data_IF_970364680933
#
_entry.id   IF_970364680933
#
_cell.length_a   1.000
_cell.length_b   1.000
_cell.length_c   1.000
_cell.angle_alpha   90.00
_cell.angle_beta   90.00
_cell.angle_gamma   90.00
#
_symmetry.space_group_name_H-M   'P 1'
#
loop_
_entity.id
_entity.type
_entity.pdbx_description
1 polymer ?
#
# COMPACT_ATOMS: atom_id res chain seq x y z
N UNK A 1 -8.68 -20.03 -22.19
CA UNK A 1 -9.50 -19.14 -21.92
C UNK A 1 -9.83 -19.13 -20.44
N UNK A 2 -9.21 -17.91 -19.96
CA UNK A 2 -9.40 -17.26 -18.28
C UNK A 2 -11.03 -17.44 -17.53
N UNK A 3 -9.90 -17.97 -16.45
CA UNK A 3 -10.52 -17.55 -14.95
C UNK A 3 -9.91 -16.46 -14.25
N UNK A 4 -10.70 -15.47 -13.88
CA UNK A 4 -9.85 -14.62 -13.17
C UNK A 4 -10.39 -14.87 -11.75
N UNK A 5 -9.46 -14.89 -10.79
CA UNK A 5 -9.12 -15.38 -9.59
C UNK A 5 -9.77 -14.22 -8.88
N UNK A 6 -11.72 -14.12 -8.77
CA UNK A 6 -12.29 -12.93 -8.15
C UNK A 6 -12.03 -12.36 -6.45
N UNK A 7 -12.50 -11.57 -6.06
CA UNK A 7 -11.99 -11.18 -4.58
C UNK A 7 -12.64 -12.17 -4.13
N UNK A 8 -12.06 -12.56 -2.95
CA UNK A 8 -12.35 -13.12 -1.64
C UNK A 8 -13.30 -12.84 -1.17
N UNK A 9 -13.79 -13.54 0.04
CA UNK A 9 -15.20 -13.98 0.71
C UNK A 9 -16.09 -12.75 1.65
N UNK A 10 -15.01 -11.49 1.34
CA UNK A 10 -15.64 -10.52 1.86
C UNK A 10 -15.29 -9.16 1.58
N UNK A 11 -16.31 -8.52 0.79
CA UNK A 11 -16.24 -7.00 0.80
C UNK A 11 -16.49 -6.89 -1.28
N UNK A 12 -17.60 -6.80 -1.43
CA UNK A 12 -17.53 -6.48 -3.15
C UNK A 12 -17.33 -5.08 -3.21
N UNK A 13 -16.23 -5.06 -4.39
CA UNK A 13 -15.60 -3.53 -4.79
C UNK A 13 -16.72 -2.57 -5.00
N UNK A 14 -17.06 -1.66 -4.28
CA UNK A 14 -18.32 -1.07 -4.82
C UNK A 14 -17.75 0.10 -5.64
N UNK A 15 -15.94 0.54 -5.93
CA UNK A 15 -15.12 1.69 -6.31
C UNK A 15 -13.64 1.55 -5.95
N UNK A 16 -12.75 1.47 -6.67
CA UNK A 16 -11.66 0.96 -6.94
C UNK A 16 -10.65 2.84 -7.55
N UNK A 17 -9.91 3.37 -6.93
CA UNK A 17 -9.41 4.67 -7.50
C UNK A 17 -7.64 4.37 -7.05
N UNK A 18 -7.14 4.13 -8.39
CA UNK A 18 -5.51 3.80 -8.21
C UNK A 18 -4.54 4.75 -9.09
N UNK A 19 -3.67 5.09 -8.22
CA UNK A 19 -2.61 6.38 -8.39
C UNK A 19 -1.46 5.26 -8.90
N UNK A 20 -0.81 5.79 -9.73
CA UNK A 20 0.61 5.11 -10.32
C UNK A 20 1.47 5.95 -11.12
N UNK A 21 2.49 6.61 -9.72
CA UNK A 21 3.65 7.72 -10.18
C UNK A 21 4.42 7.63 -11.31
N UNK A 22 4.60 8.74 -12.12
CA UNK A 22 5.37 8.87 -12.97
C UNK A 22 6.74 8.29 -13.10
N UNK A 23 7.41 8.00 -11.66
CA UNK A 23 8.59 7.75 -11.25
C UNK A 23 8.35 6.06 -11.52
N UNK A 24 9.46 5.87 -11.48
CA UNK A 24 8.93 4.01 -11.56
C UNK A 24 9.45 3.38 -10.26
N UNK A 25 10.62 4.32 -9.50
CA UNK A 25 11.41 3.78 -8.13
C UNK A 25 9.96 4.42 -7.17
N UNK A 26 9.17 5.54 -7.17
CA UNK A 26 7.71 5.58 -6.41
C UNK A 26 6.91 4.58 -6.38
N UNK A 27 6.54 3.95 -5.30
CA UNK A 27 5.13 3.12 -4.77
C UNK A 27 4.02 3.42 -5.61
N UNK A 28 3.14 2.09 -6.20
CA UNK A 28 1.78 2.55 -6.46
C UNK A 28 0.73 2.97 -5.20
N UNK A 29 -0.25 3.96 -4.87
CA UNK A 29 -1.23 3.65 -4.59
C UNK A 29 -2.69 3.25 -4.60
N UNK A 30 -3.21 2.46 -4.07
CA UNK A 30 -4.77 2.16 -4.39
C UNK A 30 -5.51 2.49 -3.34
N UNK A 31 -6.89 3.20 -3.53
CA UNK A 31 -7.77 2.75 -2.31
C UNK A 31 -9.01 2.15 -2.91
N UNK A 32 -9.50 1.27 -2.60
CA UNK A 32 -11.16 0.19 -2.50
C UNK A 32 -12.14 0.87 -1.79
N UNK A 33 -13.11 1.01 -2.22
CA UNK A 33 -14.27 1.32 -1.34
C UNK A 33 -15.27 0.52 -1.29
N UNK A 34 -15.25 -0.30 -0.04
CA UNK A 34 -16.22 -1.55 -0.04
C UNK A 34 -17.43 -1.24 0.94
N UNK A 35 -18.45 -2.42 0.92
CA UNK A 35 -19.51 -2.06 1.80
C UNK A 35 -19.85 -2.16 3.35
N UNK A 36 -18.16 -3.07 3.65
CA UNK A 36 -17.56 -3.16 4.71
C UNK A 36 -15.87 -3.80 4.62
N UNK A 37 -15.45 -3.51 5.25
CA UNK A 37 -15.00 -2.06 6.56
C UNK A 37 -15.46 -0.80 6.03
N UNK A 38 -14.92 -0.01 4.73
CA UNK A 38 -14.85 0.85 4.26
C UNK A 38 -14.54 1.32 2.80
N UNK A 39 -12.78 1.21 3.81
CA UNK A 39 -11.68 1.38 2.94
C UNK A 39 -10.97 0.45 2.70
N UNK A 40 -10.07 -0.20 1.84
CA UNK A 40 -9.14 -0.87 2.04
C UNK A 40 -7.88 -0.51 1.16
N UNK A 41 -7.00 0.38 1.71
CA UNK A 41 -5.71 1.44 1.43
C UNK A 41 -4.33 -0.01 0.96
N UNK A 42 -3.78 0.05 -0.05
CA UNK A 42 -2.82 -0.36 -0.82
C UNK A 42 -1.67 0.13 -0.76
N UNK A 43 -1.01 0.10 -0.84
CA UNK A 43 0.75 1.00 -0.61
C UNK A 43 1.48 0.12 -0.86
N UNK A 44 2.11 0.73 -2.02
CA UNK A 44 3.54 -0.61 -2.91
C UNK A 44 3.25 -1.82 -3.25
N UNK A 45 3.76 -2.84 -2.62
CA UNK A 45 3.48 -4.08 -3.04
C UNK A 45 2.74 -5.20 -2.48
N UNK A 46 2.96 -5.23 -1.13
CA UNK A 46 2.21 -5.56 0.24
C UNK A 46 1.95 -4.97 1.42
N UNK A 47 2.02 -3.85 1.62
CA UNK A 47 1.49 -2.68 2.26
C UNK A 47 -0.28 -2.83 2.45
N UNK A 48 -0.91 -3.39 2.90
CA UNK A 48 -2.25 -3.51 2.90
C UNK A 48 -2.77 -3.07 4.25
N UNK A 49 -3.92 -1.99 4.29
CA UNK A 49 -4.41 -1.70 5.35
C UNK A 49 -5.95 -1.68 5.39
N UNK A 50 -6.93 -2.09 6.47
CA UNK A 50 -8.34 -1.71 5.90
C UNK A 50 -8.70 -1.10 7.51
N UNK A 51 -9.67 0.06 6.42
CA UNK A 51 -10.02 0.68 7.60
C UNK A 51 -11.89 1.08 7.34
N UNK A 52 -11.94 1.57 8.50
CA UNK A 52 -11.96 1.68 9.15
C UNK A 52 -11.12 0.44 10.25
N UNK A 53 -10.29 1.04 11.75
CA UNK A 53 -9.71 -0.15 12.64
C UNK A 53 -10.96 -0.96 13.55
N UNK A 54 -11.86 -1.76 12.83
CA UNK A 54 -12.59 -2.33 14.55
C UNK A 54 -13.46 -2.96 13.81
N UNK A 55 -14.39 -4.45 14.53
CA UNK A 55 -15.38 -5.32 14.33
C UNK A 55 -16.49 -4.19 13.78
N UNK A 56 -17.07 -3.15 14.68
CA UNK A 56 -18.10 -2.41 14.58
C UNK A 56 -17.92 -1.37 13.24
N UNK A 57 -17.01 -1.42 12.79
CA UNK A 57 -16.33 0.39 11.57
C UNK A 57 -16.72 1.05 12.43
N UNK A 58 -16.93 1.73 13.55
CA UNK A 58 -17.70 2.70 14.19
C UNK A 58 -16.45 3.95 14.62
N UNK A 59 -15.39 4.48 13.61
CA UNK A 59 -14.65 5.22 13.77
C UNK A 59 -15.10 6.57 13.45
N UNK A 60 -14.93 7.55 13.99
CA UNK A 60 -15.54 8.97 13.90
C UNK A 60 -14.47 9.57 12.50
N UNK A 61 -15.68 10.04 11.84
CA UNK A 61 -15.05 10.32 10.27
C UNK A 61 -13.82 11.08 10.22
N UNK A 62 -13.48 11.81 11.06
CA UNK A 62 -13.04 12.94 10.96
C UNK A 62 -11.36 12.10 11.34
N UNK A 63 -11.38 11.31 12.70
CA UNK A 63 -10.28 10.19 12.81
C UNK A 63 -10.07 9.64 11.59
N UNK A 64 -10.82 8.73 10.39
CA UNK A 64 -10.47 8.11 9.80
C UNK A 64 -9.49 8.59 8.48
N UNK A 65 -9.76 10.25 8.89
CA UNK A 65 -9.79 11.03 7.42
C UNK A 65 -8.29 11.30 7.69
N UNK A 66 -8.07 11.75 9.05
CA UNK A 66 -7.12 12.02 9.77
C UNK A 66 -5.62 10.45 9.28
N UNK A 67 -6.22 9.18 9.64
CA UNK A 67 -5.80 7.93 9.84
C UNK A 67 -4.89 7.44 8.16
N UNK A 68 -6.00 7.64 7.00
CA UNK A 68 -6.12 7.91 6.09
C UNK A 68 -4.90 8.79 5.22
N UNK A 69 -4.47 10.08 5.65
CA UNK A 69 -3.68 11.11 5.46
C UNK A 69 -2.91 10.77 5.89
N UNK A 70 -2.49 10.42 6.91
CA UNK A 70 -0.96 10.33 7.85
C UNK A 70 -0.41 9.06 7.02
N UNK A 71 -1.19 8.08 6.63
CA UNK A 71 -0.32 6.96 5.83
C UNK A 71 -0.20 7.41 4.40
N UNK A 72 -0.86 8.04 3.59
CA UNK A 72 -0.96 8.29 2.31
C UNK A 72 0.33 9.69 2.29
N UNK A 73 0.38 10.22 3.13
CA UNK A 73 1.41 11.22 3.39
C UNK A 73 2.78 10.66 3.77
N UNK A 74 2.81 9.74 4.40
CA UNK A 74 3.81 8.78 4.71
C UNK A 74 4.14 8.03 3.38
N UNK A 75 3.60 7.32 2.91
CA UNK A 75 3.71 7.00 1.77
C UNK A 75 4.09 7.89 0.57
N UNK A 76 3.59 9.12 0.15
CA UNK A 76 3.92 9.80 -0.91
C UNK A 76 5.09 10.60 -0.37
N UNK A 77 5.36 10.95 0.45
CA UNK A 77 7.33 11.14 0.67
C UNK A 77 8.17 10.48 1.19
N UNK A 78 7.93 8.92 0.62
CA UNK A 78 8.85 7.98 0.53
C UNK A 78 9.27 7.11 1.79
N UNK A 79 7.98 7.18 2.47
CA UNK A 79 8.35 6.50 4.01
C UNK A 79 8.18 5.02 3.50
N UNK A 80 7.87 4.23 2.89
CA UNK A 80 7.30 2.85 2.71
C UNK A 80 8.51 1.95 1.93
N UNK A 81 9.13 1.26 2.73
CA UNK A 81 10.08 0.21 2.45
C UNK A 81 9.24 -1.33 2.79
N UNK A 82 9.86 -1.94 1.69
CA UNK A 82 9.57 -3.48 1.43
C UNK A 82 10.25 -4.17 1.45
N UNK A 83 10.98 -5.44 1.34
CA UNK A 83 11.42 -6.57 1.53
C UNK A 83 11.19 -8.08 1.43
N UNK A 84 11.42 -9.28 1.33
CA UNK A 84 11.28 -10.66 1.01
C UNK A 84 12.46 -11.18 1.98
N UNK A 85 12.72 -11.57 3.13
CA UNK A 85 13.61 -12.54 3.82
C UNK A 85 13.41 -14.03 3.73
N UNK A 86 14.39 -14.52 3.39
CA UNK A 86 14.29 -16.12 3.70
C UNK A 86 15.09 -16.37 5.08
N UNK A 87 13.73 -17.30 5.70
CA UNK A 87 13.93 -18.17 7.22
C UNK A 87 14.22 -19.15 6.70
N UNK A 88 13.96 -20.14 7.71
CA UNK A 88 14.56 -21.50 8.69
C UNK A 88 13.36 -22.41 7.57
N UNK A 89 11.76 -21.86 8.24
CA UNK A 89 10.85 -22.68 7.86
C UNK A 89 10.12 -22.22 6.83
N UNK A 90 10.43 -21.05 6.43
CA UNK A 90 9.87 -20.22 5.11
C UNK A 90 10.58 -18.68 4.52
N UNK A 91 9.63 -18.37 3.79
CA UNK A 91 9.76 -16.51 3.49
C UNK A 91 9.31 -15.94 4.33
N UNK A 92 10.03 -14.61 4.44
CA UNK A 92 9.10 -13.90 4.95
C UNK A 92 9.12 -12.11 4.68
N UNK A 93 7.62 -12.33 4.17
CA UNK A 93 7.52 -10.16 3.40
C UNK A 93 8.01 -9.45 4.94
N UNK A 94 8.40 -8.44 5.06
CA UNK A 94 8.61 -7.17 5.57
C UNK A 94 8.60 -5.76 4.81
N UNK A 95 7.76 -5.47 5.61
CA UNK A 95 7.14 -3.98 5.33
C UNK A 95 7.13 -2.97 6.37
N UNK A 96 7.68 -1.49 6.37
CA UNK A 96 7.81 -0.54 7.09
C UNK A 96 7.37 0.78 6.67
N UNK A 97 6.22 1.66 7.15
CA UNK A 97 5.68 3.01 6.65
C UNK A 97 6.29 4.14 8.06
N UNK A 98 7.01 4.83 7.58
CA UNK A 98 7.54 5.84 8.16
C UNK A 98 7.20 7.08 8.06
N UNK A 99 6.56 8.30 8.77
CA UNK A 99 6.35 9.51 8.03
C UNK A 99 6.05 10.42 9.70
N UNK A 100 5.91 11.17 9.64
CA UNK A 100 5.69 12.34 10.77
C UNK A 100 4.29 11.93 11.72
N UNK A 101 5.15 11.32 13.09
CA UNK A 101 4.31 10.73 14.43
C UNK A 101 3.43 9.49 13.54
N UNK A 102 3.87 8.89 12.54
CA UNK A 102 3.66 7.49 12.31
C UNK A 102 4.78 6.47 11.74
N UNK A 103 4.46 5.18 12.60
CA UNK A 103 5.30 4.03 12.01
C UNK A 103 5.16 2.76 12.53
N UNK A 104 4.94 2.51 11.39
CA UNK A 104 4.03 1.04 10.90
C UNK A 104 5.52 -0.08 10.53
N UNK A 105 5.19 -1.26 11.03
CA UNK A 105 5.85 -2.19 10.75
C UNK A 105 5.53 -3.86 10.86
N UNK A 106 5.44 -4.19 10.28
CA UNK A 106 4.77 -6.24 9.49
C UNK A 106 5.65 -6.90 9.05
N UNK A 107 5.48 -8.02 9.51
CA UNK A 107 6.14 -9.47 9.46
C UNK A 107 4.95 -10.27 9.41
N UNK A 108 5.26 -10.79 7.88
CA UNK A 108 4.15 -11.81 7.52
C UNK A 108 4.46 -12.97 6.64
N UNK A 109 4.00 -14.43 6.87
CA UNK A 109 4.70 -15.42 5.93
C UNK A 109 3.87 -15.29 4.62
N UNK A 110 4.92 -15.36 3.38
CA UNK A 110 4.92 -15.23 2.25
C UNK A 110 5.43 -16.85 1.46
N UNK A 111 4.22 -17.02 0.62
CA UNK A 111 4.44 -17.87 0.35
C UNK A 111 5.96 -18.22 -1.16
N UNK A 112 6.11 -19.58 -0.69
CA UNK A 112 7.39 -20.24 -1.64
C UNK A 112 7.61 -19.20 -3.22
N UNK A 113 6.77 -19.40 -3.59
CA UNK A 113 6.17 -18.92 -5.55
C UNK A 113 6.10 -17.25 -5.88
N UNK A 114 5.40 -16.65 -4.35
CA UNK A 114 5.68 -15.19 -4.88
C UNK A 114 6.95 -14.91 -3.97
N UNK A 115 7.25 -15.32 -3.44
CA UNK A 115 8.58 -15.41 -2.52
C UNK A 115 9.98 -14.71 -3.37
N UNK A 116 9.64 -16.24 -4.13
CA UNK A 116 11.04 -16.59 -5.49
C UNK A 116 10.58 -15.42 -6.67
N UNK A 117 9.19 -14.65 -7.43
CA UNK A 117 9.10 -13.88 -7.63
C UNK A 117 9.96 -12.53 -7.52
N UNK A 118 9.11 -12.52 -5.96
CA UNK A 118 9.49 -10.96 -5.29
C UNK A 118 11.33 -10.81 -5.63
N UNK A 119 12.14 -11.60 -4.98
CA UNK A 119 13.26 -11.33 -4.97
C UNK A 119 14.11 -11.10 -6.23
N UNK A 120 12.99 -12.07 -7.99
CA UNK A 120 13.53 -11.87 -9.07
C UNK A 120 13.55 -10.17 -9.68
N UNK A 121 12.05 -9.78 -8.62
CA UNK A 121 11.82 -8.16 -8.85
C UNK A 121 12.84 -7.13 -7.95
N UNK A 122 13.55 -7.59 -7.17
CA UNK A 122 14.58 -7.04 -6.59
C UNK A 122 14.57 -6.68 -4.80
N UNK A 123 13.10 -7.39 -4.39
CA UNK A 123 13.03 -7.44 -2.79
C UNK A 123 14.02 -8.51 -1.94
N UNK A 124 14.86 -9.14 -2.96
CA UNK A 124 15.54 -9.68 -1.89
C UNK A 124 16.59 -8.85 -1.04
N UNK A 125 16.50 -7.75 -1.72
CA UNK A 125 17.17 -6.66 -0.89
C UNK A 125 16.24 -5.56 0.19
N UNK A 126 16.03 -4.59 1.45
CA UNK A 126 15.03 -3.54 1.24
C UNK A 126 14.97 -2.94 -0.17
N UNK A 127 13.95 -2.46 -0.36
CA UNK A 127 13.56 -1.37 -0.97
C UNK A 127 12.93 -0.56 -0.54
N UNK A 128 13.69 1.13 -0.71
CA UNK A 128 13.09 2.05 -0.27
C UNK A 128 12.51 2.40 -1.25
N UNK A 129 11.16 2.63 -1.14
CA UNK A 129 10.29 3.84 -2.69
C UNK A 129 10.58 5.10 -2.35
N UNK A 130 10.82 5.66 -3.50
CA UNK A 130 11.10 7.15 -3.51
C UNK A 130 9.91 7.88 -3.28
N UNK A 131 10.06 9.24 -3.14
CA UNK A 131 9.23 9.86 -2.97
C UNK A 131 8.09 9.79 -3.59
N UNK A 132 6.96 10.56 -3.99
CA UNK A 132 6.00 10.81 -5.30
C UNK A 132 6.71 11.67 -6.19
N UNK A 133 7.16 12.16 -7.37
CA UNK A 133 7.35 13.53 -8.15
C UNK A 133 6.29 14.41 -8.26
N UNK A 134 6.33 15.55 -7.21
CA UNK A 134 5.06 16.60 -7.45
C UNK A 134 5.09 17.62 -8.59
N UNK A 135 4.20 17.07 -9.03
CA UNK A 135 3.57 17.94 -10.19
C UNK A 135 3.94 19.15 -10.55
N UNK A 136 4.90 19.61 -11.33
CA UNK A 136 5.44 20.81 -11.26
C UNK A 136 3.70 21.70 -11.31
N UNK A 137 3.79 23.37 -11.37
CA UNK A 137 2.77 24.03 -11.94
C UNK A 137 2.31 24.48 -12.65
N UNK A 138 0.93 23.87 -13.18
CA UNK A 138 0.64 24.06 -14.67
C UNK A 138 1.20 25.86 -14.98
N UNK A 139 2.04 25.97 -15.92
CA UNK A 139 2.78 27.18 -16.02
C UNK A 139 0.90 27.90 -16.36
N UNK A 140 0.89 28.89 -15.53
CA UNK A 140 -0.72 29.64 -15.56
C UNK A 140 0.32 30.67 -16.94
N UNK A 141 -0.92 30.33 -18.47
CA UNK A 141 -0.28 30.27 -19.77
C UNK A 141 0.20 31.84 -19.86
N UNK A 142 1.72 31.38 -20.25
CA UNK A 142 2.75 32.49 -21.15
C UNK A 142 1.48 33.35 -22.11
N UNK A 143 1.02 34.72 -21.61
CA UNK A 143 0.82 35.39 -23.05
C UNK A 143 0.86 35.24 -24.05
#
# INVERSE_FOLDING_TARGET
>A
TKEPAGPGPYAEYVRTVRLIPRHPAAAPLSIAFTDFPGIVLRLGRWFVETLPRGEDGAEDPAELIADLRARTDAHVEGGLWERVRRGLTGSLRETRLIGRGLRISRREPVDNREARAARRDGFAAAVQWAPWPRRAPRDAGRP
#
